data_IF_065096974807
#
_entry.id   IF_065096974807
#
_cell.length_a   1.000
_cell.length_b   1.000
_cell.length_c   1.000
_cell.angle_alpha   90.00
_cell.angle_beta   90.00
_cell.angle_gamma   90.00
#
_symmetry.space_group_name_H-M   'P 1'
#
loop_
_entity.id
_entity.type
_entity.pdbx_description
1 polymer ?
#
# COMPACT_ATOMS: atom_id res chain seq x y z
N UNK A 1 -5.70 25.34 -15.60
CA UNK A 1 -6.06 24.26 -14.21
C UNK A 1 -4.71 24.19 -13.53
N UNK A 2 -4.53 24.58 -12.06
CA UNK A 2 -3.28 24.16 -11.65
C UNK A 2 -4.09 22.90 -10.91
N UNK A 3 -3.39 21.71 -11.50
CA UNK A 3 -3.34 20.31 -11.05
C UNK A 3 -2.87 20.47 -9.57
N UNK A 4 -3.44 20.37 -8.55
CA UNK A 4 -3.27 19.96 -7.21
C UNK A 4 -2.60 18.68 -7.24
N UNK A 5 -0.92 18.98 -7.15
CA UNK A 5 -0.22 17.76 -6.75
C UNK A 5 -0.38 17.19 -5.40
N UNK A 6 -1.48 16.32 -5.77
CA UNK A 6 -2.18 15.42 -4.36
C UNK A 6 -0.41 14.90 -4.39
N UNK A 7 0.15 15.26 -3.00
CA UNK A 7 1.26 14.42 -2.38
C UNK A 7 0.96 13.25 -2.09
N UNK A 8 1.86 12.20 -2.87
CA UNK A 8 2.25 11.09 -2.99
C UNK A 8 2.17 10.29 -1.30
N UNK A 9 1.86 9.36 -1.65
CA UNK A 9 1.54 8.43 -0.27
C UNK A 9 3.20 7.63 0.07
N UNK A 10 3.18 7.59 1.24
CA UNK A 10 4.74 6.80 1.56
C UNK A 10 4.05 5.21 0.88
N UNK A 11 3.11 5.16 0.78
CA UNK A 11 3.39 3.89 -0.15
C UNK A 11 3.40 3.76 -1.70
N UNK A 12 3.04 4.59 -2.11
CA UNK A 12 3.16 5.09 -3.80
C UNK A 12 4.63 5.03 -3.97
N UNK A 13 5.44 6.05 -3.10
CA UNK A 13 6.88 6.24 -3.19
C UNK A 13 7.49 4.90 -3.12
N UNK A 14 7.15 3.96 -2.02
CA UNK A 14 8.20 3.03 -2.04
C UNK A 14 8.05 1.86 -2.90
N UNK A 15 6.61 2.07 -3.25
CA UNK A 15 6.11 0.90 -4.61
C UNK A 15 6.92 1.65 -5.95
N UNK A 16 6.88 2.84 -6.28
CA UNK A 16 7.61 3.37 -7.63
C UNK A 16 9.33 2.90 -6.95
N UNK A 17 9.97 2.81 -6.25
CA UNK A 17 10.90 2.84 -5.67
C UNK A 17 11.25 1.63 -6.05
N UNK A 18 10.78 0.50 -6.19
CA UNK A 18 10.67 -1.08 -6.07
C UNK A 18 9.80 -1.50 -7.52
N UNK A 19 10.40 -0.33 -8.51
CA UNK A 19 9.68 -0.30 -9.69
C UNK A 19 8.44 -1.40 -9.85
N UNK A 20 7.55 -1.22 -8.77
CA UNK A 20 5.87 -2.32 -8.99
C UNK A 20 4.90 -1.41 -9.74
N UNK A 21 4.37 -2.27 -10.08
CA UNK A 21 2.68 -1.61 -10.41
C UNK A 21 2.04 -1.87 -9.48
N UNK A 22 0.67 -1.27 -9.43
CA UNK A 22 -0.26 -1.39 -8.12
C UNK A 22 -0.51 -3.25 -8.37
N UNK A 23 -0.93 -3.61 -9.26
CA UNK A 23 -1.06 -4.62 -9.68
C UNK A 23 -0.17 -5.86 -9.36
N UNK A 24 1.19 -5.43 -9.85
CA UNK A 24 2.25 -6.55 -9.18
C UNK A 24 2.34 -6.41 -8.04
N UNK A 25 2.51 -5.23 -7.09
CA UNK A 25 2.34 -5.19 -5.79
C UNK A 25 1.17 -5.80 -5.15
N UNK A 26 0.28 -5.98 -5.58
CA UNK A 26 -0.89 -6.73 -4.55
C UNK A 26 -0.61 -8.02 -4.97
N UNK A 27 -0.08 -8.60 -6.27
CA UNK A 27 0.13 -10.08 -6.54
C UNK A 27 0.64 -10.37 -5.49
N UNK A 28 1.87 -10.14 -5.15
CA UNK A 28 3.24 -10.06 -4.24
C UNK A 28 2.59 -10.21 -2.64
N UNK A 29 1.90 -9.11 -2.41
CA UNK A 29 1.03 -9.41 -0.84
C UNK A 29 -0.28 -9.90 -1.25
N UNK A 30 -0.94 -10.80 -2.21
CA UNK A 30 -1.67 -11.71 -1.76
C UNK A 30 -0.81 -13.23 -1.48
N UNK A 31 0.26 -12.93 -1.68
CA UNK A 31 1.18 -14.67 -1.95
C UNK A 31 1.89 -14.18 -0.39
N UNK A 32 1.98 -13.17 0.47
CA UNK A 32 2.75 -13.34 1.81
C UNK A 32 2.09 -13.93 2.81
N UNK A 33 0.29 -13.65 3.13
CA UNK A 33 0.07 -14.46 3.77
C UNK A 33 -1.72 -14.56 3.65
N UNK A 34 -2.72 -15.79 3.81
CA UNK A 34 -3.80 -15.69 3.18
C UNK A 34 -4.91 -14.86 4.33
N UNK A 35 -4.52 -13.46 3.85
CA UNK A 35 -5.01 -12.33 4.12
C UNK A 35 -6.02 -11.56 3.67
N UNK A 36 -6.06 -11.72 1.89
CA UNK A 36 -6.73 -11.38 1.04
C UNK A 36 -6.63 -11.64 -0.41
N UNK A 37 -7.21 -11.67 -1.00
CA UNK A 37 -6.57 -11.66 -3.08
C UNK A 37 -6.16 -10.97 -3.16
N UNK A 38 -5.59 -11.02 -4.84
CA UNK A 38 -5.07 -9.81 -5.66
C UNK A 38 -5.56 -8.65 -5.39
N UNK A 39 -7.31 -8.87 -6.13
CA UNK A 39 -8.42 -7.94 -5.86
C UNK A 39 -8.27 -6.63 -4.84
N UNK A 40 -8.66 -7.66 -3.84
CA UNK A 40 -8.88 -7.01 -2.51
C UNK A 40 -6.97 -5.89 -2.14
N UNK A 41 -5.93 -6.26 -2.65
CA UNK A 41 -4.75 -6.00 -2.04
C UNK A 41 -4.49 -4.72 -3.27
N UNK A 42 -5.31 -4.95 -4.95
CA UNK A 42 -5.13 -3.57 -5.77
C UNK A 42 -6.06 -2.22 -5.14
N UNK A 43 -7.17 -2.83 -4.71
CA UNK A 43 -8.22 -2.17 -4.06
C UNK A 43 -8.16 -0.91 -2.80
N UNK A 44 -6.75 -1.93 -1.73
CA UNK A 44 -6.48 -1.07 -0.88
C UNK A 44 -5.01 -0.38 -1.23
N UNK A 45 -4.05 -0.76 -1.90
CA UNK A 45 -3.20 0.50 -2.23
C UNK A 45 -4.03 0.85 -3.00
N UNK A 46 -4.58 1.17 -4.62
CA UNK A 46 -5.33 2.40 -4.60
C UNK A 46 -6.16 3.43 -4.17
N UNK A 47 -6.68 2.98 -2.77
CA UNK A 47 -7.10 3.75 -1.63
C UNK A 47 -6.06 4.50 -0.79
N UNK A 48 -5.44 3.84 -0.41
CA UNK A 48 -3.79 4.66 -0.23
C UNK A 48 -3.36 5.63 -0.78
N UNK A 49 -2.77 5.18 -2.11
CA UNK A 49 -2.15 6.46 -2.84
C UNK A 49 -3.40 7.67 -3.23
N UNK A 50 -4.81 7.32 -2.72
CA UNK A 50 -5.66 8.60 -2.55
C UNK A 50 -6.12 9.21 -1.14
N UNK A 51 -5.12 9.01 -0.59
CA UNK A 51 -5.14 9.13 0.58
C UNK A 51 -6.20 8.94 1.67
N UNK A 52 -6.76 8.08 0.86
CA UNK A 52 -8.03 7.43 1.65
C UNK A 52 -7.89 5.89 2.41
N UNK A 53 -7.00 6.08 3.32
CA UNK A 53 -6.75 5.43 4.15
C UNK A 53 -8.36 4.22 4.86
N UNK A 54 -8.62 3.14 4.47
CA UNK A 54 -9.63 2.07 5.15
C UNK A 54 -9.55 1.90 6.80
N UNK A 55 -8.13 2.17 7.10
CA UNK A 55 -8.32 2.04 8.99
C UNK A 55 -6.85 3.11 9.42
N UNK A 56 -7.45 4.02 10.55
CA UNK A 56 -6.74 4.65 11.24
C UNK A 56 -5.36 4.21 11.36
N UNK A 57 -5.34 2.64 11.75
CA UNK A 57 -4.52 2.04 13.21
C UNK A 57 -3.91 0.83 12.23
N UNK A 58 -2.87 0.96 11.85
CA UNK A 58 -2.38 -0.59 11.34
C UNK A 58 -2.46 -1.55 11.91
N UNK A 59 -2.27 -1.21 13.21
CA UNK A 59 -1.98 -3.27 14.12
C UNK A 59 -3.09 -3.73 14.00
N UNK A 60 -4.24 -3.86 13.01
CA UNK A 60 -5.15 -4.64 13.21
C UNK A 60 -5.55 -5.26 11.73
N UNK A 61 -4.69 -4.53 10.55
CA UNK A 61 -4.72 -5.58 9.78
C UNK A 61 -3.41 -6.03 8.87
N UNK A 62 -3.58 -7.50 9.03
CA UNK A 62 -2.05 -7.84 8.55
C UNK A 62 -2.12 -7.73 6.68
N UNK A 63 -2.78 -6.91 6.34
CA UNK A 63 -2.70 -6.92 5.08
C UNK A 63 -1.40 -5.28 5.05
N UNK A 64 -1.57 -4.44 5.80
CA UNK A 64 -0.14 -3.58 5.53
C UNK A 64 1.34 -4.41 5.98
N UNK A 65 1.13 -5.07 6.71
CA UNK A 65 2.17 -6.00 7.27
C UNK A 65 2.44 -6.94 5.77
N UNK A 66 1.79 -7.21 5.12
CA UNK A 66 1.67 -8.23 4.13
C UNK A 66 2.40 -7.00 2.76
N UNK A 67 1.77 -6.29 3.01
CA UNK A 67 2.24 -4.77 1.55
C UNK A 67 3.93 -4.34 1.97
N UNK A 68 4.21 -4.46 3.38
CA UNK A 68 5.50 -4.21 3.85
C UNK A 68 6.55 -4.87 3.26
N UNK A 69 6.32 -6.83 3.81
CA UNK A 69 7.06 -8.03 3.47
C UNK A 69 7.10 -7.97 1.76
N UNK A 70 6.05 -7.87 0.84
CA UNK A 70 5.84 -7.88 -0.51
C UNK A 70 6.73 -6.54 -1.11
N UNK A 71 6.99 -5.58 -0.37
CA UNK A 71 8.14 -4.44 -0.82
C UNK A 71 9.35 -4.77 -0.16
N UNK A 72 9.80 -5.49 0.81
CA UNK A 72 10.83 -5.66 1.59
C UNK A 72 11.28 -4.24 2.10
N UNK A 73 10.65 -4.20 2.72
CA UNK A 73 10.54 -3.03 3.58
C UNK A 73 9.87 -2.93 5.38
N UNK A 74 9.66 -2.20 6.39
CA UNK A 74 9.26 -1.91 7.38
C UNK A 74 7.66 -1.17 7.36
N UNK A 75 7.15 -2.25 8.22
CA UNK A 75 5.51 -1.16 7.96
C UNK A 75 5.29 0.38 8.08
N UNK A 76 6.23 0.86 8.61
CA UNK A 76 6.51 2.62 9.17
C UNK A 76 6.94 3.07 8.21
N UNK A 77 7.66 2.72 7.02
CA UNK A 77 8.05 3.03 5.57
C UNK A 77 7.04 3.20 4.93
N UNK A 78 5.89 2.64 4.80
CA UNK A 78 4.73 2.83 4.13
C UNK A 78 3.99 3.84 5.00
N UNK A 79 3.43 3.22 5.89
CA UNK A 79 2.55 4.42 6.93
C UNK A 79 2.76 5.57 6.98
N UNK A 80 1.52 6.60 6.91
CA UNK A 80 1.40 7.88 7.03
C UNK A 80 0.48 7.88 8.67
N UNK A 81 1.29 8.81 9.54
CA UNK A 81 0.45 9.05 10.61
C UNK A 81 0.14 10.38 10.48
N UNK A 82 -1.92 9.77 11.01
CA UNK A 82 -2.74 11.12 10.49
C UNK A 82 -3.29 11.84 11.93
#
# INVERSE_FOLDING_TARGET
MTVEEQAKSKLQIKREEAGYSVEELAYKASKVNDVGCEDHFGLIILRIEQGILPCRKPRKTMEWLALAIALNCKMQDIWEEV
#
